data_IF_965904024959
#
_entry.id   IF_965904024959
#
_cell.length_a   1.000
_cell.length_b   1.000
_cell.length_c   1.000
_cell.angle_alpha   90.00
_cell.angle_beta   90.00
_cell.angle_gamma   90.00
#
_symmetry.space_group_name_H-M   'P 1'
#
loop_
_entity.id
_entity.type
_entity.pdbx_description
1 polymer ?
#
# COMPACT_ATOMS: atom_id res chain seq x y z
N UNK A 1 -3.20 -13.03 -4.55
CA UNK A 1 -2.70 -13.37 -3.39
C UNK A 1 -3.44 -12.59 -2.96
N UNK A 2 -4.31 -13.01 -1.02
CA UNK A 2 -4.66 -11.85 -0.56
C UNK A 2 -2.99 -11.18 0.65
N UNK A 3 -3.34 -9.98 0.75
CA UNK A 3 -1.89 -9.45 1.19
C UNK A 3 -2.06 -9.58 2.78
N UNK A 4 -1.33 -10.48 3.32
CA UNK A 4 -1.06 -10.58 4.43
C UNK A 4 -0.70 -9.39 5.72
N UNK A 5 -1.74 -9.17 6.13
CA UNK A 5 -1.22 -7.65 6.97
C UNK A 5 0.03 -7.74 7.65
N UNK A 6 0.44 -6.91 7.93
CA UNK A 6 1.60 -6.78 8.56
C UNK A 6 1.76 -6.68 10.60
N UNK A 7 2.45 -7.79 10.42
CA UNK A 7 2.98 -7.72 11.86
C UNK A 7 2.41 -6.49 13.17
N UNK A 8 1.62 -6.85 14.25
CA UNK A 8 1.24 -5.93 14.63
C UNK A 8 2.47 -4.89 15.51
N UNK A 9 3.59 -5.99 16.23
CA UNK A 9 4.92 -5.16 16.34
C UNK A 9 5.13 -4.31 15.55
N UNK A 10 5.62 -4.47 14.13
CA UNK A 10 6.41 -3.71 12.87
C UNK A 10 5.22 -2.32 13.10
N UNK A 11 3.76 -2.56 13.43
CA UNK A 11 2.88 -0.89 13.37
C UNK A 11 4.02 -0.45 14.55
N UNK A 12 3.63 -0.86 15.72
CA UNK A 12 4.07 -0.14 16.89
C UNK A 12 5.36 0.86 16.80
N UNK A 13 6.25 -0.54 16.14
CA UNK A 13 7.69 0.04 16.12
C UNK A 13 8.06 1.30 15.28
N UNK A 14 6.92 1.44 14.20
CA UNK A 14 6.64 2.45 13.22
C UNK A 14 5.86 3.57 13.58
N UNK A 15 5.09 3.91 14.49
CA UNK A 15 4.18 4.58 15.28
C UNK A 15 4.96 5.26 15.82
N UNK A 16 5.97 4.90 16.59
CA UNK A 16 6.73 5.47 17.33
C UNK A 16 7.71 6.62 16.73
N UNK A 17 8.17 5.90 15.77
CA UNK A 17 9.37 6.78 14.86
C UNK A 17 8.54 8.13 14.27
N UNK A 18 7.79 7.81 13.25
CA UNK A 18 6.81 8.88 13.08
C UNK A 18 6.49 9.79 14.08
N UNK A 19 5.92 9.21 14.97
CA UNK A 19 5.12 10.17 15.91
C UNK A 19 6.54 11.49 16.07
N UNK A 20 7.54 11.06 16.29
CA UNK A 20 8.62 11.84 16.27
C UNK A 20 8.82 12.78 15.19
N UNK A 21 8.92 11.94 13.90
CA UNK A 21 8.99 13.18 12.71
C UNK A 21 7.86 14.00 12.80
N UNK A 22 6.75 13.88 12.77
CA UNK A 22 5.50 14.77 12.55
C UNK A 22 5.56 15.66 13.90
N UNK A 23 6.40 15.45 14.97
CA UNK A 23 6.49 16.57 15.68
C UNK A 23 7.81 17.43 15.32
N UNK A 24 8.58 17.72 14.53
CA UNK A 24 9.53 18.03 14.09
C UNK A 24 8.76 19.15 12.92
N UNK A 25 7.59 18.83 12.44
CA UNK A 25 7.44 19.98 11.16
C UNK A 25 6.00 20.15 11.57
N UNK A 26 5.25 21.51 11.79
CA UNK A 26 3.97 21.81 11.86
C UNK A 26 3.11 22.12 11.20
N UNK A 27 4.12 22.43 9.71
CA UNK A 27 3.37 22.99 8.25
C UNK A 27 3.07 21.58 7.56
N UNK A 28 3.63 20.57 7.96
CA UNK A 28 3.66 19.04 7.23
C UNK A 28 1.97 18.58 8.02
N UNK A 29 2.01 18.57 9.24
CA UNK A 29 0.98 18.37 10.02
C UNK A 29 0.04 18.80 9.88
N UNK A 30 -0.14 20.21 9.44
CA UNK A 30 -1.57 21.31 9.19
C UNK A 30 -2.17 20.46 7.55
N UNK A 31 -1.03 21.01 6.90
CA UNK A 31 -1.20 20.49 5.04
C UNK A 31 -2.16 18.84 5.26
N UNK A 32 -1.14 18.06 5.94
CA UNK A 32 -2.20 16.24 6.04
C UNK A 32 -3.70 16.64 6.89
N UNK A 33 -3.56 17.68 7.89
CA UNK A 33 -5.44 17.32 8.72
C UNK A 33 -6.38 18.11 7.09
N UNK A 34 -5.91 18.91 6.63
CA UNK A 34 -6.64 20.10 5.81
C UNK A 34 -6.94 18.99 4.70
N UNK A 35 -6.09 17.95 4.45
CA UNK A 35 -6.23 17.21 2.77
C UNK A 35 -7.18 16.03 3.50
N UNK A 36 -7.32 15.90 4.52
CA UNK A 36 -7.47 14.50 5.11
C UNK A 36 -9.20 14.66 5.33
N UNK A 37 -9.83 15.38 5.62
CA UNK A 37 -10.55 16.30 5.80
C UNK A 37 -11.64 16.46 4.50
N UNK A 38 -11.40 15.94 3.66
CA UNK A 38 -12.08 16.15 2.11
C UNK A 38 -12.66 15.08 2.13
N UNK A 39 -14.59 15.13 1.64
CA UNK A 39 -15.41 14.26 1.03
C UNK A 39 -14.77 13.39 0.39
N UNK A 40 -13.94 13.68 -0.89
CA UNK A 40 -13.37 12.65 -1.67
C UNK A 40 -12.39 11.35 -0.85
N UNK A 41 -11.72 11.84 0.54
CA UNK A 41 -11.40 11.02 0.86
C UNK A 41 -11.61 9.67 1.39
N UNK A 42 -13.67 9.48 1.88
CA UNK A 42 -13.92 8.75 2.31
C UNK A 42 -14.01 7.58 0.71
N UNK A 43 -14.19 7.87 -0.35
CA UNK A 43 -14.03 7.34 -1.24
C UNK A 43 -12.88 6.46 -1.88
N UNK A 44 -11.25 7.28 -1.64
CA UNK A 44 -10.33 6.69 -1.52
C UNK A 44 -10.04 5.63 0.11
N UNK A 45 -11.27 6.20 1.02
CA UNK A 45 -10.90 4.68 1.91
C UNK A 45 -11.51 3.72 2.01
N UNK A 46 -12.66 3.69 1.31
CA UNK A 46 -13.09 2.67 0.87
C UNK A 46 -12.02 1.45 -0.41
N UNK A 47 -11.34 2.36 -1.15
CA UNK A 47 -10.72 1.31 -1.98
C UNK A 47 -9.12 0.70 -1.68
N UNK A 48 -8.96 2.05 -0.52
CA UNK A 48 -7.76 1.63 0.53
C UNK A 48 -6.89 0.13 0.91
N UNK A 49 -7.63 -1.07 1.34
CA UNK A 49 -6.86 -2.24 1.36
C UNK A 49 -6.49 -3.04 0.32
N UNK A 50 -7.22 -2.42 -0.92
CA UNK A 50 -6.53 -2.90 -2.25
C UNK A 50 -5.76 -2.34 -3.38
N UNK A 51 -5.33 -1.35 -2.71
CA UNK A 51 -4.17 -0.21 -3.42
C UNK A 51 -2.46 -0.35 -3.34
N UNK A 52 -1.88 -1.53 -3.86
CA UNK A 52 -0.65 -1.37 -3.92
C UNK A 52 -0.11 0.44 -3.76
N UNK A 53 1.28 0.18 -2.87
CA UNK A 53 2.02 1.11 -2.43
C UNK A 53 3.61 1.35 -3.69
N UNK A 54 3.16 2.42 -4.35
CA UNK A 54 4.80 2.31 -5.23
C UNK A 54 5.77 2.14 -4.20
N UNK A 55 6.53 1.43 -4.01
CA UNK A 55 7.76 1.62 -3.62
C UNK A 55 9.09 1.29 -4.94
N UNK A 56 10.06 2.28 -4.49
CA UNK A 56 11.52 2.04 -5.01
C UNK A 56 11.97 1.27 -4.57
N UNK A 57 12.77 0.31 -5.48
CA UNK A 57 14.10 -0.45 -5.29
C UNK A 57 15.35 0.35 -6.08
N UNK A 58 16.42 0.24 -5.41
CA UNK A 58 17.30 1.15 -6.15
C UNK A 58 18.79 0.37 -5.39
N UNK A 59 19.49 0.64 -6.36
CA UNK A 59 21.04 -0.15 -6.38
C UNK A 59 22.00 0.94 -6.52
N UNK A 60 22.56 1.34 -6.01
CA UNK A 60 23.61 2.41 -5.74
C UNK A 60 24.82 2.64 -6.31
N UNK A 61 25.13 1.26 -7.02
CA UNK A 61 26.73 1.06 -7.61
C UNK A 61 26.20 0.78 -9.52
N UNK A 62 27.11 0.96 -9.81
CA UNK A 62 27.10 0.97 -11.40
C UNK A 62 27.47 -0.70 -11.80
N UNK A 63 26.74 -1.34 -12.91
CA UNK A 63 26.75 -2.92 -13.21
C UNK A 63 26.35 -2.52 -14.46
N UNK A 64 26.41 -3.65 -14.98
CA UNK A 64 26.04 -4.47 -16.29
C UNK A 64 24.70 -4.62 -16.43
N UNK A 65 23.92 -5.33 -15.62
CA UNK A 65 22.57 -5.46 -15.38
C UNK A 65 22.21 -5.87 -13.88
N UNK A 66 20.94 -4.75 -13.67
CA UNK A 66 20.43 -5.44 -12.23
C UNK A 66 19.22 -5.80 -12.35
N UNK A 67 19.18 -6.92 -11.46
CA UNK A 67 17.39 -7.43 -11.19
C UNK A 67 17.20 -7.67 -9.47
N UNK A 68 15.90 -7.52 -9.47
CA UNK A 68 14.96 -7.42 -8.02
C UNK A 68 14.34 -9.16 -7.94
N UNK A 69 14.51 -9.74 -6.72
CA UNK A 69 13.70 -10.81 -6.53
C UNK A 69 13.51 -10.45 -4.90
N UNK A 70 12.21 -10.65 -4.73
CA UNK A 70 11.69 -11.05 -3.27
C UNK A 70 10.56 -11.99 -2.71
N UNK A 71 10.42 -11.91 -1.69
CA UNK A 71 9.10 -12.77 -1.07
C UNK A 71 7.50 -12.36 -1.34
N UNK A 72 7.82 -11.32 -2.03
CA UNK A 72 6.32 -10.42 -2.51
C UNK A 72 5.37 -11.81 -3.59
N UNK A 73 6.28 -12.22 -4.23
CA UNK A 73 6.03 -13.58 -5.30
C UNK A 73 6.31 -15.26 -5.37
N UNK A 74 7.15 -15.33 -3.54
CA UNK A 74 7.59 -16.39 -3.21
C UNK A 74 9.27 -16.26 -3.90
N UNK A 75 10.11 -15.48 -4.20
CA UNK A 75 11.45 -15.86 -4.82
C UNK A 75 11.20 -16.59 -6.45
N UNK A 76 9.68 -16.38 -6.94
CA UNK A 76 9.82 -16.95 -8.56
C UNK A 76 9.82 -15.86 -9.55
N UNK A 77 10.31 -14.56 -9.97
CA UNK A 77 10.69 -13.63 -10.54
C UNK A 77 11.38 -13.14 -9.88
N UNK A 78 12.01 -12.41 -11.21
CA UNK A 78 13.08 -11.26 -11.19
C UNK A 78 12.25 -9.73 -11.92
N UNK A 79 12.62 -8.99 -11.50
CA UNK A 79 12.44 -7.43 -12.17
C UNK A 79 13.72 -6.76 -12.43
N UNK A 80 13.55 -6.43 -13.61
CA UNK A 80 14.69 -5.92 -14.37
C UNK A 80 14.95 -4.36 -13.58
N UNK A 81 16.06 -4.16 -13.07
CA UNK A 81 16.24 -2.95 -12.94
C UNK A 81 16.42 -1.49 -14.12
N UNK A 82 16.15 -0.25 -13.72
CA UNK A 82 16.92 0.63 -15.09
C UNK A 82 17.66 1.52 -14.66
N UNK A 83 18.48 1.46 -15.49
CA UNK A 83 19.79 1.74 -15.18
C UNK A 83 19.60 4.01 -15.16
N UNK A 84 20.39 4.33 -14.62
CA UNK A 84 20.52 5.81 -14.38
C UNK A 84 22.01 5.91 -14.23
N UNK A 85 22.64 7.22 -14.42
CA UNK A 85 23.72 7.55 -14.65
C UNK A 85 24.88 7.71 -13.39
N UNK A 86 24.36 6.94 -12.61
CA UNK A 86 25.26 6.23 -11.05
C UNK A 86 24.56 5.40 -10.66
N UNK A 87 23.06 4.88 -10.78
CA UNK A 87 22.40 3.79 -9.97
C UNK A 87 21.51 2.65 -10.93
N UNK A 88 21.45 2.24 -10.07
CA UNK A 88 19.69 1.40 -10.68
C UNK A 88 18.58 1.16 -10.00
N UNK A 89 17.45 1.59 -10.40
CA UNK A 89 15.87 1.71 -9.90
C UNK A 89 14.70 0.63 -10.57
N UNK A 90 14.14 0.52 -9.79
CA UNK A 90 12.17 -0.21 -9.92
C UNK A 90 11.56 0.49 -8.96
N UNK A 91 10.47 0.84 -9.92
CA UNK A 91 9.06 0.59 -9.01
C UNK A 91 8.24 -0.27 -9.59
N UNK A 92 8.48 -0.60 -8.21
CA UNK A 92 7.36 -1.76 -7.69
C UNK A 92 6.48 -2.07 -6.96
N UNK A 93 4.83 -2.19 -7.34
CA UNK A 93 3.69 -1.94 -6.69
C UNK A 93 3.59 -2.92 -5.11
N UNK A 94 3.43 -2.75 -4.49
CA UNK A 94 3.63 -3.53 -3.28
C UNK A 94 2.37 -3.18 -2.35
N UNK A 95 1.66 -4.54 -1.51
CA UNK A 95 1.07 -3.98 -0.67
C UNK A 95 2.04 -3.96 0.45
N UNK A 96 1.15 -3.07 1.56
CA UNK A 96 1.51 -3.26 2.85
C UNK A 96 2.09 -4.32 3.62
N UNK A 97 3.24 -4.43 4.66
CA UNK A 97 3.84 -5.58 4.91
C UNK A 97 5.17 -5.51 4.88
N UNK A 98 5.74 -6.63 5.45
CA UNK A 98 7.44 -6.50 5.53
C UNK A 98 8.16 -7.40 4.46
N UNK A 99 8.62 -7.13 3.76
CA UNK A 99 9.28 -7.96 2.57
C UNK A 99 10.50 -7.83 2.60
N UNK A 100 10.99 -9.23 2.14
CA UNK A 100 12.58 -9.56 2.45
C UNK A 100 13.23 -9.66 0.60
N UNK A 101 14.31 -9.08 -0.04
CA UNK A 101 14.75 -8.91 -1.50
C UNK A 101 15.90 -8.86 -1.22
N UNK A 102 16.47 -9.13 -2.53
CA UNK A 102 17.76 -9.44 -3.27
C UNK A 102 18.17 -8.99 -3.88
N UNK A 103 19.30 -8.25 -4.60
CA UNK A 103 19.69 -7.93 -5.78
C UNK A 103 20.26 -9.30 -6.34
N UNK A 104 20.19 -9.42 -7.89
CA UNK A 104 21.22 -9.86 -9.24
C UNK A 104 21.83 -8.57 -9.45
N UNK A 105 23.48 -8.99 -9.52
CA UNK A 105 24.46 -8.04 -10.29
C UNK A 105 25.15 -9.09 -10.88
N UNK A 106 25.15 -9.07 -12.74
CA UNK A 106 25.94 -9.58 -13.17
C UNK A 106 25.51 -11.34 -12.53
N UNK A 107 24.49 -11.20 -12.67
CA UNK A 107 24.07 -12.91 -12.18
C UNK A 107 24.71 -13.43 -10.81
N UNK A 108 25.03 -12.57 -9.84
CA UNK A 108 25.41 -12.63 -8.50
C UNK A 108 24.73 -12.15 -7.51
N UNK A 109 24.33 -12.53 -6.46
CA UNK A 109 23.37 -12.29 -5.35
C UNK A 109 24.00 -11.59 -4.33
N UNK A 110 23.29 -10.50 -4.30
CA UNK A 110 24.09 -9.28 -3.76
C UNK A 110 23.21 -8.43 -2.67
N UNK A 111 23.83 -7.77 -1.58
CA UNK A 111 22.55 -6.77 -1.16
C UNK A 111 23.17 -5.54 -0.80
N UNK A 112 22.09 -4.53 -1.31
CA UNK A 112 22.40 -3.36 -0.91
C UNK A 112 22.82 -2.84 1.20
N UNK A 113 23.73 -1.98 1.08
CA UNK A 113 24.63 -1.89 2.36
C UNK A 113 23.94 -0.97 2.57
N UNK A 114 22.82 0.15 2.34
CA UNK A 114 22.48 1.38 2.44
C UNK A 114 20.56 1.20 3.34
N UNK A 115 20.54 -0.08 2.84
CA UNK A 115 18.96 -0.51 3.29
C UNK A 115 19.27 -1.61 4.56
N UNK A 116 18.53 -2.01 5.30
CA UNK A 116 18.16 -2.55 6.01
C UNK A 116 18.44 -4.13 5.88
N UNK A 117 19.49 -4.76 6.55
CA UNK A 117 19.79 -5.86 6.20
C UNK A 117 19.11 -7.25 7.26
N UNK A 118 18.50 -8.23 6.82
CA UNK A 118 18.41 -9.64 8.03
C UNK A 118 19.56 -10.66 7.48
N UNK A 119 19.69 -11.34 8.34
CA UNK A 119 20.37 -12.75 8.33
C UNK A 119 19.30 -13.68 8.57
N UNK A 120 19.43 -14.63 6.77
CA UNK A 120 18.28 -15.96 7.10
C UNK A 120 19.05 -16.59 8.16
N UNK A 121 18.31 -17.86 8.15
CA UNK A 121 18.66 -19.06 8.86
C UNK A 121 20.19 -20.07 8.05
N UNK A 122 20.52 -19.84 7.04
CA UNK A 122 21.48 -20.42 6.74
C UNK A 122 22.54 -19.87 6.03
N UNK A 123 22.10 -18.49 7.24
CA UNK A 123 23.39 -17.42 7.17
C UNK A 123 24.16 -16.31 6.35
N UNK A 124 23.04 -16.16 5.12
CA UNK A 124 22.93 -15.17 4.05
C UNK A 124 22.25 -13.88 4.61
N UNK A 125 22.72 -12.92 4.14
CA UNK A 125 21.94 -12.08 4.12
C UNK A 125 21.36 -11.10 2.91
N UNK A 126 19.39 -10.66 3.13
CA UNK A 126 18.90 -10.15 2.18
C UNK A 126 18.81 -8.80 2.80
N UNK A 127 18.24 -7.79 2.11
CA UNK A 127 17.58 -6.80 2.36
C UNK A 127 16.08 -6.92 3.03
N UNK A 128 15.01 -6.08 3.54
CA UNK A 128 14.31 -6.27 4.21
C UNK A 128 13.88 -4.37 4.24
N UNK A 129 12.65 -4.50 3.41
CA UNK A 129 11.92 -3.54 3.30
C UNK A 129 10.17 -3.20 3.89
N UNK A 130 9.99 -2.18 4.87
CA UNK A 130 8.60 -2.51 5.54
C UNK A 130 8.03 -1.09 4.72
N UNK A 131 6.64 -1.42 3.99
CA UNK A 131 6.10 -0.87 2.56
C UNK A 131 4.60 -0.79 3.82
N UNK A 132 4.17 0.44 4.09
CA UNK A 132 3.32 0.77 4.64
C UNK A 132 2.88 2.51 4.02
N UNK A 133 1.50 2.76 4.19
CA UNK A 133 0.87 3.77 3.35
C UNK A 133 1.57 4.90 4.46
N UNK A 134 1.24 6.27 3.58
CA UNK A 134 1.51 7.52 3.90
C UNK A 134 0.74 7.82 5.50
N UNK A 135 -0.77 7.57 5.09
CA UNK A 135 -1.66 7.72 6.54
C UNK A 135 -1.59 6.84 7.59
N UNK A 136 -0.95 5.58 6.93
CA UNK A 136 -1.00 4.85 8.33
C UNK A 136 0.54 5.32 8.78
N UNK A 137 1.67 5.75 8.81
CA UNK A 137 2.34 6.98 9.24
C UNK A 137 1.44 8.06 9.71
N UNK A 138 0.43 8.97 9.01
CA UNK A 138 -0.14 10.01 9.39
C UNK A 138 -1.32 10.06 10.43
N UNK A 139 -1.76 9.06 10.72
CA UNK A 139 -2.57 8.53 11.89
C UNK A 139 -2.23 7.29 12.41
N UNK A 140 -1.41 7.63 13.56
CA UNK A 140 -1.17 5.70 14.03
C UNK A 140 -2.31 5.59 15.60
N UNK A 141 -3.27 6.30 15.44
CA UNK A 141 -4.70 5.65 16.30
C UNK A 141 -5.73 5.21 15.74
N UNK A 142 -6.38 3.88 15.73
CA UNK A 142 -6.99 3.36 15.57
C UNK A 142 -8.50 3.68 15.48
N UNK A 143 -8.93 5.24 16.05
CA UNK A 143 -9.99 6.24 16.56
C UNK A 143 -10.69 6.19 14.92
N UNK A 144 -9.70 6.61 14.01
CA UNK A 144 -10.04 6.89 12.62
C UNK A 144 -10.57 5.72 11.88
N UNK A 145 -9.58 4.70 12.04
CA UNK A 145 -10.23 3.30 11.44
C UNK A 145 -11.35 2.59 12.11
N UNK A 146 -11.74 2.66 12.93
CA UNK A 146 -12.86 2.58 13.64
C UNK A 146 -13.94 3.27 13.02
N UNK A 147 -13.95 4.71 12.89
CA UNK A 147 -14.86 5.57 12.67
C UNK A 147 -15.06 5.34 10.95
N UNK A 148 -14.09 4.66 10.32
CA UNK A 148 -14.36 4.61 8.95
C UNK A 148 -14.82 3.55 8.34
N UNK A 149 -14.37 2.10 9.43
CA UNK A 149 -14.88 1.26 9.40
C UNK A 149 -16.57 1.22 10.01
N UNK A 150 -16.54 1.39 11.05
CA UNK A 150 -18.18 1.71 11.60
C UNK A 150 -18.93 2.52 10.32
N UNK A 151 -18.75 3.22 9.78
CA UNK A 151 -19.35 4.36 8.46
C UNK A 151 -19.16 3.22 7.21
N UNK A 152 -18.67 2.61 6.95
CA UNK A 152 -19.15 1.33 5.76
C UNK A 152 -19.88 0.50 6.11
N UNK A 153 -19.74 -0.25 7.65
CA UNK A 153 -20.87 -1.40 7.79
C UNK A 153 -22.33 -0.34 7.85
N UNK A 154 -22.35 0.78 8.13
CA UNK A 154 -23.38 1.88 7.94
C UNK A 154 -24.56 1.98 6.81
N UNK A 155 -23.11 2.76 5.47
CA UNK A 155 -23.27 2.44 4.57
C UNK A 155 -23.59 1.73 3.66
N UNK A 156 -22.99 0.68 3.79
CA UNK A 156 -23.28 -1.03 3.04
C UNK A 156 -24.52 -1.43 3.38
N UNK A 157 -24.89 -1.47 4.65
CA UNK A 157 -26.26 -1.67 5.49
C UNK A 157 -27.55 -0.77 4.93
N UNK A 158 -27.14 0.68 4.56
CA UNK A 158 -28.10 1.84 4.23
C UNK A 158 -28.35 1.60 2.88
N UNK A 159 -27.18 0.59 1.81
CA UNK A 159 -27.29 0.83 0.29
C UNK A 159 -27.93 -0.58 0.34
N UNK A 160 -28.07 -1.71 1.28
CA UNK A 160 -28.59 -3.24 1.28
C UNK A 160 -30.00 -2.64 1.02
N UNK A 161 -30.65 -1.99 2.00
CA UNK A 161 -32.08 -1.79 2.12
C UNK A 161 -32.38 -0.92 1.35
N UNK A 162 -31.68 -0.15 0.86
CA UNK A 162 -32.58 0.84 -0.26
C UNK A 162 -32.65 -0.02 -1.44
N UNK A 163 -31.28 -1.25 -2.03
CA UNK A 163 -31.70 -2.09 -2.92
C UNK A 163 -33.04 -2.89 -2.89
N UNK A 164 -33.13 -3.33 -1.11
CA UNK A 164 -34.56 -3.94 -0.88
C UNK A 164 -35.48 -3.70 -1.56
N UNK A 165 -35.44 -2.21 -1.16
CA UNK A 165 -36.49 -1.11 -1.65
C UNK A 165 -37.10 -1.36 -2.77
N UNK A 166 -35.96 -1.01 -3.26
CA UNK A 166 -36.30 -0.63 -5.03
C UNK A 166 -36.36 -1.46 -6.00
N UNK A 167 -36.14 -3.43 -5.28
CA UNK A 167 -36.46 -4.32 -5.74
C UNK A 167 -37.96 -4.50 -5.15
N UNK A 168 -38.58 -3.84 -4.56
CA UNK A 168 -40.09 -4.10 -4.22
C UNK A 168 -40.96 -3.36 -4.76
N UNK A 169 -40.68 -2.19 -5.79
CA UNK A 169 -41.18 -1.99 -6.63
C UNK A 169 -41.50 -2.19 -8.28
N UNK A 170 -41.17 -2.60 -8.57
CA UNK A 170 -41.44 -2.64 -10.02
C UNK A 170 -43.04 -2.10 -10.20
N UNK A 171 -42.68 -0.68 -10.79
CA UNK A 171 -44.12 -0.03 -11.13
C UNK A 171 -43.87 -0.75 -12.71
N UNK A 172 -44.60 -1.37 -13.22
CA UNK A 172 -45.57 -1.67 -14.64
C UNK A 172 -45.20 -0.54 -15.41
N UNK A 173 -44.44 -0.40 -16.05
CA UNK A 173 -44.53 0.81 -17.35
C UNK A 173 -45.51 1.15 -17.83
N UNK A 174 -46.21 2.32 -18.03
CA UNK A 174 -46.82 2.68 -18.78
C UNK A 174 -47.23 2.42 -20.46
N UNK A 175 -48.10 1.83 -20.60
CA UNK A 175 -48.32 1.40 -22.38
C UNK A 175 -47.96 2.21 -23.04
N UNK A 176 -47.53 3.70 -23.16
CA UNK A 176 -47.67 4.49 -23.85
C UNK A 176 -45.42 5.12 -24.60
N UNK A 177 -45.09 3.90 -23.74
CA UNK A 177 -43.63 3.90 -24.51
C UNK A 177 -43.17 2.68 -25.06
N UNK A 178 -43.78 2.20 -26.10
CA UNK A 178 -43.65 1.39 -27.27
C UNK A 178 -44.06 1.93 -28.63
N UNK A 179 -42.92 2.53 -29.23
CA UNK A 179 -43.21 2.86 -30.51
C UNK A 179 -41.99 4.14 -30.45
N UNK A 180 -41.17 4.02 -31.04
CA UNK A 180 -40.74 3.80 -32.95
C UNK A 180 -39.42 3.36 -33.30
N UNK A 181 -39.33 2.67 -34.11
CA UNK A 181 -38.22 2.14 -34.96
C UNK A 181 -37.57 3.90 -35.45
#
# INVERSE_FOLDING_TARGET
MEGTYPSLKYLEKKKRNLGFQLRKNPSLKNFFFNFLNKPIMNFIYVLFPKIPVPTIFAWDVEGPTVYVSGDWDGWRGTIPLCPSELDFSGLIPLYPGEYIYKFSVDGKWKYATITKIEKNFQGTFNNSSAITRLWEFLYPDDSLLEKIIFQDTFFSDFESQNLKRYNRKTSTMPPHYIAFF
#
